data_IF_445862067498
#
_entry.id   IF_445862067498
#
_cell.length_a   1.000
_cell.length_b   1.000
_cell.length_c   1.000
_cell.angle_alpha   90.00
_cell.angle_beta   90.00
_cell.angle_gamma   90.00
#
_symmetry.space_group_name_H-M   'P 1'
#
loop_
_entity.id
_entity.type
_entity.pdbx_description
1 polymer ?
#
# COMPACT_ATOMS: atom_id res chain seq x y z
N UNK A 1 -9.67 7.90 -4.73
CA UNK A 1 -9.11 6.47 -4.14
C UNK A 1 -10.28 5.31 -4.17
N UNK A 2 -9.36 4.24 -4.71
CA UNK A 2 -10.26 3.12 -4.33
C UNK A 2 -9.86 2.18 -3.62
N UNK A 3 -9.93 2.40 -2.17
CA UNK A 3 -9.34 1.52 -1.30
C UNK A 3 -9.64 0.09 -1.05
N UNK A 4 -10.92 -0.16 -1.66
CA UNK A 4 -11.18 -1.95 -1.78
C UNK A 4 -10.64 -2.23 -3.01
N UNK A 5 -10.13 -1.56 -4.02
CA UNK A 5 -9.16 -2.42 -4.91
C UNK A 5 -8.09 -1.81 -4.69
N UNK A 6 -7.27 -1.66 -4.01
CA UNK A 6 -6.05 -1.61 -3.29
C UNK A 6 -5.80 -2.62 -2.67
N UNK A 7 -6.73 -2.49 -1.77
CA UNK A 7 -6.74 -3.82 -0.81
C UNK A 7 -6.36 -5.07 -1.28
N UNK A 8 -7.50 -5.22 -2.33
CA UNK A 8 -7.76 -6.51 -2.93
C UNK A 8 -6.66 -6.94 -3.59
N UNK A 9 -6.13 -6.15 -4.70
CA UNK A 9 -4.87 -5.70 -4.94
C UNK A 9 -3.51 -6.42 -4.36
N UNK A 10 -3.46 -6.08 -3.55
CA UNK A 10 -2.38 -6.24 -2.20
C UNK A 10 -2.35 -7.65 -1.37
N UNK A 11 -3.58 -7.85 -1.27
CA UNK A 11 -3.69 -9.24 -0.39
C UNK A 11 -3.80 -10.57 -1.28
N UNK A 12 -3.93 -10.28 -2.59
CA UNK A 12 -2.96 -10.98 -3.67
C UNK A 12 -1.62 -11.42 -3.57
N UNK A 13 -0.53 -10.24 -3.81
CA UNK A 13 0.23 -10.01 -3.96
C UNK A 13 1.21 -10.54 -3.15
N UNK A 14 0.66 -10.16 -1.59
CA UNK A 14 1.16 -10.18 -0.10
C UNK A 14 0.63 -11.03 0.70
N UNK A 15 0.27 -12.35 -0.08
CA UNK A 15 -0.39 -13.36 1.24
C UNK A 15 -0.23 -13.36 2.36
N UNK A 16 -0.88 -13.57 3.16
CA UNK A 16 -0.72 -13.85 4.57
C UNK A 16 -0.08 -13.06 5.36
N UNK A 17 0.73 -11.97 4.90
CA UNK A 17 1.06 -11.22 5.94
C UNK A 17 0.35 -9.80 6.16
N UNK A 18 -0.98 -10.18 6.94
CA UNK A 18 -1.87 -9.87 8.05
C UNK A 18 -1.72 -8.48 8.32
N UNK A 19 -0.33 -8.19 9.29
CA UNK A 19 0.12 -7.01 9.73
C UNK A 19 0.35 -6.39 8.61
N UNK A 20 0.81 -6.29 7.92
CA UNK A 20 1.35 -5.52 6.84
C UNK A 20 -0.14 -4.71 6.35
N UNK A 21 -0.91 -5.65 5.78
CA UNK A 21 -2.36 -5.49 5.24
C UNK A 21 -3.05 -4.45 6.17
N UNK A 22 -3.16 -4.85 7.26
CA UNK A 22 -4.09 -4.36 8.34
C UNK A 22 -3.01 -2.66 8.40
N UNK A 23 -1.39 -2.54 8.55
CA UNK A 23 -1.19 -0.84 8.67
C UNK A 23 -1.05 -0.29 7.58
N UNK A 24 -1.12 -0.97 6.03
CA UNK A 24 -1.64 -0.14 5.09
C UNK A 24 -2.98 0.14 4.96
N UNK A 25 -3.71 -0.70 5.08
CA UNK A 25 -5.29 -0.03 5.33
C UNK A 25 -5.60 1.12 6.07
N UNK A 26 -4.99 1.11 7.34
CA UNK A 26 -5.10 2.33 8.60
C UNK A 26 -4.62 3.45 8.11
N UNK A 27 -3.24 3.05 7.33
CA UNK A 27 -2.50 4.38 6.67
C UNK A 27 -3.35 4.84 5.56
N UNK A 28 -3.68 4.03 5.38
CA UNK A 28 -4.44 4.69 3.63
C UNK A 28 -6.11 5.38 4.30
N UNK A 29 -7.03 4.32 5.19
CA UNK A 29 -8.03 5.24 5.58
C UNK A 29 -7.63 6.95 5.93
N UNK A 30 -6.34 7.14 7.03
CA UNK A 30 -6.07 8.42 7.62
C UNK A 30 -6.00 9.45 6.10
N UNK A 31 -5.50 9.00 5.53
CA UNK A 31 -5.01 9.79 4.17
C UNK A 31 -5.63 10.10 3.21
N UNK A 32 -6.94 9.27 2.92
CA UNK A 32 -7.96 9.46 1.91
C UNK A 32 -8.40 10.67 0.99
N UNK A 33 -9.19 11.34 2.42
CA UNK A 33 -9.20 12.39 2.04
C UNK A 33 -8.23 13.61 1.16
N UNK A 34 -7.23 13.50 1.85
CA UNK A 34 -5.88 14.17 1.19
C UNK A 34 -5.58 13.31 0.04
N UNK A 35 -5.47 12.70 -0.16
CA UNK A 35 -5.42 11.79 -1.80
C UNK A 35 -6.50 11.75 -2.46
N UNK A 36 -7.74 12.43 -2.23
CA UNK A 36 -8.97 12.55 -3.00
C UNK A 36 -8.64 13.91 -3.46
N UNK A 37 -8.84 15.07 -2.57
CA UNK A 37 -8.22 16.74 -2.55
C UNK A 37 -7.36 16.73 -3.79
N UNK A 38 -6.46 15.84 -3.95
CA UNK A 38 -5.39 16.08 -4.38
C UNK A 38 -4.81 15.22 -5.71
N UNK A 39 -5.54 15.03 -7.05
CA UNK A 39 -5.29 14.54 -8.20
C UNK A 39 -3.68 14.29 -8.70
N UNK A 40 -2.72 15.26 -8.34
CA UNK A 40 -2.15 14.56 -8.46
C UNK A 40 -1.02 13.42 -8.38
N UNK A 41 -1.48 13.39 -6.66
CA UNK A 41 -0.68 11.93 -6.26
C UNK A 41 -1.40 10.50 -7.25
N UNK A 42 -2.49 10.49 -7.75
CA UNK A 42 -3.23 9.50 -8.18
C UNK A 42 -2.20 9.51 -9.77
N UNK A 43 -2.29 10.95 -10.96
CA UNK A 43 -1.35 10.90 -11.64
C UNK A 43 0.19 10.08 -11.58
N UNK A 44 0.32 10.66 -10.15
CA UNK A 44 2.24 10.34 -10.01
C UNK A 44 1.99 8.93 -9.80
N UNK A 45 1.18 8.36 -9.66
CA UNK A 45 1.13 6.71 -8.55
C UNK A 45 1.64 6.84 -7.63
N UNK A 46 1.95 7.80 -6.86
CA UNK A 46 1.60 7.75 -5.33
C UNK A 46 2.03 6.79 -4.48
N UNK A 47 0.06 6.04 -4.03
CA UNK A 47 -0.31 5.32 -3.46
C UNK A 47 0.53 3.91 -3.59
N UNK A 48 0.08 3.71 -5.53
CA UNK A 48 0.95 2.58 -5.72
C UNK A 48 2.68 2.57 -5.32
N UNK A 49 3.48 3.39 -5.32
CA UNK A 49 4.66 3.01 -5.17
C UNK A 49 4.99 3.28 -3.59
N UNK A 50 3.93 3.93 -2.89
CA UNK A 50 4.39 3.72 -0.94
C UNK A 50 4.25 2.31 -0.82
N UNK A 51 3.29 1.58 -0.47
CA UNK A 51 2.85 0.18 -0.48
C UNK A 51 3.63 -0.35 -0.58
N UNK A 52 4.36 -0.56 -2.18
CA UNK A 52 5.20 -1.42 -2.50
C UNK A 52 6.66 -1.19 -2.20
N UNK A 53 7.78 -1.56 -1.48
CA UNK A 53 9.02 -1.84 -0.64
C UNK A 53 9.89 -1.56 -2.41
N UNK A 54 10.77 -0.86 -2.29
CA UNK A 54 11.69 -0.83 -3.77
C UNK A 54 12.92 -1.91 -3.80
N UNK A 55 13.09 -2.40 -2.19
CA UNK A 55 14.06 -3.42 -2.49
C UNK A 55 13.74 -4.26 -0.59
N UNK A 56 13.30 -5.58 -0.64
CA UNK A 56 13.46 -6.35 0.23
C UNK A 56 14.56 -7.52 0.33
N UNK A 57 15.54 -7.54 1.53
CA UNK A 57 16.77 -8.59 1.62
C UNK A 57 16.13 -9.47 2.10
N UNK A 58 16.51 -11.07 2.04
CA UNK A 58 16.09 -12.33 3.04
C UNK A 58 17.53 -12.84 2.88
N UNK A 59 18.03 -13.14 3.65
CA UNK A 59 19.16 -13.84 4.10
C UNK A 59 19.30 -14.81 5.35
N UNK A 60 20.10 -15.96 5.33
CA UNK A 60 20.14 -16.61 6.06
C UNK A 60 21.05 -16.41 7.06
N UNK A 61 21.00 -16.80 8.27
CA UNK A 61 21.57 -16.49 8.95
C UNK A 61 23.08 -17.40 10.22
N UNK A 62 24.08 -17.98 9.93
CA UNK A 62 24.86 -19.15 10.12
C UNK A 62 24.44 -19.54 11.82
#
# INVERSE_FOLDING_TARGET
MNLNKIMNDLEKKHPGENEYLQAVREVLESIEEVVNENPHFQSAGIIERIVEPDRVLMFKVP
#
